data_IF_431398911444
#
_entry.id   IF_431398911444
#
_cell.length_a   1.000
_cell.length_b   1.000
_cell.length_c   1.000
_cell.angle_alpha   90.00
_cell.angle_beta   90.00
_cell.angle_gamma   90.00
#
_symmetry.space_group_name_H-M   'P 1'
#
loop_
_entity.id
_entity.type
_entity.pdbx_description
1 polymer ?
#
# COMPACT_ATOMS: atom_id res chain seq x y z
N UNK A 1 -14.46 2.26 20.36
CA UNK A 1 -13.80 1.13 19.56
C UNK A 1 -12.60 0.41 20.31
N UNK A 2 -12.83 0.23 21.93
CA UNK A 2 -12.32 -0.38 22.72
C UNK A 2 -12.62 -2.22 22.44
N UNK A 3 -14.07 -2.37 21.64
CA UNK A 3 -14.36 -3.77 21.54
C UNK A 3 -13.66 -4.33 20.57
N UNK A 4 -13.08 -4.06 19.60
CA UNK A 4 -12.34 -4.69 18.81
C UNK A 4 -10.90 -5.08 19.38
N UNK A 5 -10.17 -4.13 20.58
CA UNK A 5 -9.68 -4.92 21.17
C UNK A 5 -9.46 -5.66 22.40
N UNK A 6 -10.54 -5.96 23.22
CA UNK A 6 -10.83 -7.23 24.23
C UNK A 6 -11.45 -8.53 23.02
N UNK A 7 -11.64 -8.31 22.24
CA UNK A 7 -12.04 -10.03 21.50
C UNK A 7 -10.69 -10.16 20.86
N UNK A 8 -10.40 -11.50 21.72
CA UNK A 8 -9.44 -12.15 20.79
C UNK A 8 -9.47 -12.75 19.98
N UNK A 9 -10.51 -12.51 19.21
CA UNK A 9 -10.74 -13.30 17.55
C UNK A 9 -10.86 -12.21 16.33
N UNK A 10 -11.45 -10.43 16.61
CA UNK A 10 -11.66 -10.15 16.01
C UNK A 10 -10.56 -8.98 15.19
N UNK A 11 -9.48 -8.74 16.17
CA UNK A 11 -8.37 -8.32 15.70
C UNK A 11 -7.76 -9.04 14.37
N UNK A 12 -7.34 -10.38 14.62
CA UNK A 12 -6.61 -10.96 13.95
C UNK A 12 -7.75 -11.34 12.57
N UNK A 13 -8.84 -11.10 11.99
CA UNK A 13 -9.76 -11.61 11.22
C UNK A 13 -9.78 -10.07 10.51
N UNK A 14 -9.66 -8.97 11.27
CA UNK A 14 -9.44 -7.18 10.78
C UNK A 14 -7.97 -7.54 9.79
N UNK A 15 -7.14 -7.95 10.73
CA UNK A 15 -5.67 -7.81 10.20
C UNK A 15 -5.20 -8.69 9.00
N UNK A 16 -6.02 -10.20 8.82
CA UNK A 16 -5.76 -11.03 7.98
C UNK A 16 -6.70 -10.60 6.88
N UNK A 17 -7.72 -10.10 6.75
CA UNK A 17 -8.65 -9.50 5.83
C UNK A 17 -7.55 -8.04 5.44
N UNK A 18 -7.32 -7.31 5.85
CA UNK A 18 -6.35 -6.48 5.32
C UNK A 18 -5.03 -6.51 4.44
N UNK A 19 -4.54 -8.01 5.00
CA UNK A 19 -2.99 -8.21 4.46
C UNK A 19 -3.87 -8.95 3.19
N UNK A 20 -4.99 -9.62 3.05
CA UNK A 20 -5.27 -9.77 2.05
C UNK A 20 -6.16 -9.14 0.80
N UNK A 21 -6.67 -8.13 1.50
CA UNK A 21 -6.92 -6.84 0.58
C UNK A 21 -5.68 -5.95 -0.03
N UNK A 22 -4.48 -6.15 0.98
CA UNK A 22 -3.21 -5.33 0.26
C UNK A 22 -2.93 -6.13 -0.81
N UNK A 23 -2.45 -7.69 -0.64
CA UNK A 23 -2.12 -8.52 -1.49
C UNK A 23 -2.97 -8.35 -2.94
N UNK A 24 -3.85 -8.48 -2.91
CA UNK A 24 -5.02 -7.99 -4.15
C UNK A 24 -5.10 -6.82 -4.71
N UNK A 25 -5.17 -5.57 -3.95
CA UNK A 25 -5.23 -5.10 -4.69
C UNK A 25 -3.46 -4.13 -5.23
N UNK A 26 -2.57 -4.70 -4.36
CA UNK A 26 -1.09 -4.70 -4.55
C UNK A 26 -0.60 -5.36 -5.73
N UNK A 27 -1.04 -6.78 -5.85
CA UNK A 27 -1.04 -7.55 -7.61
C UNK A 27 -1.73 -6.61 -8.72
N UNK A 28 -2.54 -6.29 -8.60
CA UNK A 28 -3.47 -5.01 -9.43
C UNK A 28 -2.70 -3.62 -10.06
N UNK A 29 -2.19 -3.17 -9.32
CA UNK A 29 -1.08 -2.17 -9.50
C UNK A 29 -0.01 -3.05 -9.94
N UNK A 30 0.48 -3.99 -8.96
CA UNK A 30 1.88 -4.51 -9.81
C UNK A 30 1.43 -4.89 -11.31
N UNK A 31 0.68 -5.31 -11.95
CA UNK A 31 0.69 -5.71 -13.08
C UNK A 31 0.05 -4.55 -14.12
N UNK A 32 -0.90 -3.69 -13.12
CA UNK A 32 -0.89 -2.13 -14.33
C UNK A 32 0.55 -1.58 -14.56
N UNK A 33 1.55 -1.29 -13.52
CA UNK A 33 2.96 -0.73 -13.84
C UNK A 33 3.62 -1.57 -14.23
N UNK A 34 4.23 -2.51 -14.20
CA UNK A 34 4.90 -3.94 -15.10
C UNK A 34 4.47 -3.45 -16.65
N UNK A 35 2.99 -3.20 -17.36
CA UNK A 35 2.63 -2.99 -18.34
C UNK A 35 2.76 -1.44 -18.93
N UNK A 36 3.06 -0.51 -17.78
CA UNK A 36 3.38 0.39 -18.05
C UNK A 36 4.71 1.01 -18.19
N UNK A 37 5.55 -0.60 -17.47
CA UNK A 37 7.06 -0.51 -17.66
C UNK A 37 7.47 -1.10 -19.25
N UNK A 38 6.66 -1.90 -19.70
CA UNK A 38 6.68 -2.70 -21.07
C UNK A 38 7.30 -3.62 -20.62
N UNK A 39 7.23 -4.66 -19.20
CA UNK A 39 8.29 -5.76 -18.83
C UNK A 39 7.30 -6.67 -19.14
N UNK A 40 5.81 -6.24 -18.86
CA UNK A 40 4.59 -7.66 -18.82
C UNK A 40 3.65 -7.28 -19.68
N UNK A 41 2.86 -8.22 -20.36
CA UNK A 41 1.79 -7.98 -20.93
C UNK A 41 1.93 -7.36 -21.94
N UNK A 42 2.91 -7.55 -23.02
CA UNK A 42 3.07 -6.94 -24.02
C UNK A 42 2.10 -7.08 -25.39
N UNK A 43 1.38 -8.38 -24.85
CA UNK A 43 0.61 -8.61 -26.07
C UNK A 43 -0.74 -8.22 -25.76
N UNK A 44 -0.63 -7.12 -24.65
CA UNK A 44 -2.28 -6.50 -24.65
C UNK A 44 -2.08 -4.97 -24.58
N UNK A 45 -2.80 -4.18 -25.51
CA UNK A 45 -3.08 -3.22 -25.33
C UNK A 45 -2.95 -2.02 -23.77
N UNK A 46 -2.04 -1.06 -23.52
CA UNK A 46 -1.92 -0.66 -22.19
C UNK A 46 -3.42 0.13 -21.76
N UNK A 47 -4.38 0.69 -22.56
CA UNK A 47 -5.67 0.86 -22.28
C UNK A 47 -6.32 -0.39 -21.84
N UNK A 48 -6.65 -1.70 -22.16
CA UNK A 48 -6.99 -2.88 -21.70
C UNK A 48 -6.71 -2.83 -20.75
N UNK A 49 -5.74 -3.54 -20.12
CA UNK A 49 -5.34 -3.33 -18.72
C UNK A 49 -5.45 -2.36 -18.26
N UNK A 50 -5.39 -0.92 -18.31
CA UNK A 50 -5.33 -0.01 -17.29
C UNK A 50 -6.76 0.05 -17.57
N UNK A 51 -7.98 -0.03 -18.26
CA UNK A 51 -9.17 -0.26 -18.37
C UNK A 51 -9.92 -1.06 -17.22
N UNK A 52 -9.52 -2.48 -18.11
CA UNK A 52 -9.96 -3.60 -17.61
C UNK A 52 -10.06 -3.66 -16.06
N UNK A 53 -8.92 -3.00 -15.05
CA UNK A 53 -8.12 -3.27 -13.70
C UNK A 53 -9.03 -2.13 -13.04
N UNK A 54 -9.69 -1.46 -13.80
CA UNK A 54 -9.77 0.18 -13.16
C UNK A 54 -11.04 -0.03 -11.57
N UNK A 55 -11.97 -0.97 -12.27
CA UNK A 55 -12.80 -0.87 -11.61
C UNK A 55 -12.77 -2.33 -10.09
N UNK A 56 -12.14 -2.68 -10.07
CA UNK A 56 -11.46 -3.71 -8.84
C UNK A 56 -10.38 -3.00 -8.37
N UNK A 57 -9.83 -1.96 -8.94
CA UNK A 57 -9.04 -1.28 -8.18
C UNK A 57 -9.42 -0.08 -7.37
N UNK A 58 -10.29 0.37 -7.69
CA UNK A 58 -11.23 0.68 -6.48
C UNK A 58 -11.94 0.51 -5.90
N UNK A 59 -12.64 -0.70 -5.79
CA UNK A 59 -13.01 -1.40 -5.04
C UNK A 59 -11.93 -2.08 -3.98
N UNK A 60 -10.98 -2.50 -4.18
CA UNK A 60 -9.38 -3.10 -3.82
C UNK A 60 -8.88 -1.79 -2.50
N UNK A 61 -9.05 -0.58 -3.15
CA UNK A 61 -8.67 0.37 -2.72
C UNK A 61 -9.50 0.91 -1.15
N UNK A 62 -10.62 0.86 -1.59
CA UNK A 62 -12.12 1.35 -1.05
C UNK A 62 -11.93 0.51 0.39
N UNK A 63 -11.88 -0.99 0.08
CA UNK A 63 -11.45 -1.92 1.35
C UNK A 63 -10.68 -2.29 1.71
N UNK A 64 -9.69 -1.95 1.44
CA UNK A 64 -8.31 -2.00 2.30
C UNK A 64 -7.84 -0.32 2.93
N UNK A 65 -8.27 0.49 2.60
CA UNK A 65 -8.73 1.86 3.40
C UNK A 65 -9.65 1.74 4.49
N UNK A 66 -10.97 1.40 4.50
CA UNK A 66 -11.54 1.21 5.15
C UNK A 66 -10.91 0.22 6.72
N UNK A 67 -10.77 -1.40 5.92
CA UNK A 67 -9.96 -1.73 6.85
C UNK A 67 -8.66 -1.52 7.75
N UNK A 68 -7.72 -0.62 6.78
CA UNK A 68 -6.59 0.10 7.33
C UNK A 68 -6.98 1.19 8.43
N UNK A 69 -8.21 1.92 8.15
CA UNK A 69 -8.63 2.64 9.40
C UNK A 69 -9.17 2.03 10.28
N UNK A 70 -9.99 1.38 10.40
CA UNK A 70 -10.22 0.55 11.43
C UNK A 70 -9.23 -0.01 12.52
N UNK A 71 -7.99 -0.89 11.84
CA UNK A 71 -6.84 -1.19 12.24
C UNK A 71 -6.14 -0.17 13.05
N UNK A 72 -6.41 1.14 12.69
CA UNK A 72 -5.56 2.83 13.07
C UNK A 72 -6.28 3.16 14.41
N UNK A 73 -7.77 2.76 14.57
CA UNK A 73 -8.68 3.47 15.33
C UNK A 73 -8.48 2.32 16.29
N UNK A 74 -8.06 0.74 16.26
CA UNK A 74 -8.02 0.04 17.41
C UNK A 74 -6.53 0.26 17.93
N UNK A 75 -5.42 0.73 17.16
CA UNK A 75 -4.48 0.23 17.92
C UNK A 75 -2.98 1.99 17.59
N UNK A 76 -4.28 3.04 17.99
CA UNK A 76 -3.63 4.57 17.70
C UNK A 76 -2.49 4.71 18.41
N UNK A 77 -2.61 4.55 19.53
CA UNK A 77 -1.79 4.71 20.95
C UNK A 77 -0.25 4.34 20.74
N UNK A 78 -0.58 2.71 20.29
CA UNK A 78 0.67 1.96 20.01
C UNK A 78 1.71 2.46 18.58
N UNK A 79 0.99 2.93 17.60
CA UNK A 79 1.42 3.86 16.67
C UNK A 79 2.38 5.30 16.28
N UNK A 80 1.44 5.47 17.20
CA UNK A 80 2.55 7.16 17.45
C UNK A 80 3.69 7.42 17.70
N UNK A 81 4.00 6.45 18.59
CA UNK A 81 5.85 6.73 19.04
C UNK A 81 6.53 5.82 18.18
N UNK A 82 5.94 4.94 16.76
CA UNK A 82 6.69 4.26 15.89
C UNK A 82 7.43 5.01 14.81
N UNK A 83 8.28 4.95 14.15
CA UNK A 83 8.28 5.95 13.47
C UNK A 83 8.31 5.62 11.70
N UNK A 84 8.40 3.99 11.62
CA UNK A 84 8.17 3.60 10.51
C UNK A 84 6.20 3.76 9.93
N UNK A 85 5.65 3.72 10.83
CA UNK A 85 4.14 4.43 11.32
C UNK A 85 4.24 5.53 10.59
N UNK A 86 4.98 6.94 10.80
CA UNK A 86 5.15 7.98 10.05
C UNK A 86 5.51 7.57 8.91
N UNK A 87 6.83 6.97 8.16
CA UNK A 87 6.95 7.05 7.26
C UNK A 87 6.05 6.28 6.48
N UNK A 88 5.38 5.83 6.63
CA UNK A 88 4.16 4.56 5.59
C UNK A 88 3.21 5.79 5.46
N UNK A 89 2.90 6.69 6.41
CA UNK A 89 2.26 7.84 6.01
C UNK A 89 2.47 8.84 4.91
N UNK A 90 3.45 9.26 5.37
CA UNK A 90 4.51 10.09 4.24
C UNK A 90 4.36 9.44 2.96
N UNK A 91 4.91 8.01 2.61
CA UNK A 91 4.70 7.28 1.56
C UNK A 91 3.13 7.31 0.88
N UNK A 92 2.40 7.11 1.80
CA UNK A 92 0.75 7.21 1.34
C UNK A 92 0.38 8.45 0.73
N UNK A 93 0.83 9.69 1.44
CA UNK A 93 0.61 11.24 1.03
C UNK A 93 1.00 11.10 -0.46
N UNK A 94 2.33 10.64 -0.47
CA UNK A 94 2.92 11.01 -1.58
C UNK A 94 2.41 10.07 -2.73
N UNK A 95 1.85 8.77 -2.93
CA UNK A 95 1.14 7.74 -3.76
C UNK A 95 -0.20 8.84 -3.91
N UNK A 96 -0.36 9.78 -3.15
CA UNK A 96 -2.08 10.38 -3.41
C UNK A 96 -1.37 11.51 -4.21
N UNK A 97 -0.14 11.86 -4.08
CA UNK A 97 0.22 13.01 -5.15
C UNK A 97 0.63 12.48 -5.99
N UNK A 98 1.16 11.51 -6.56
CA UNK A 98 1.24 10.39 -7.62
C UNK A 98 0.15 10.41 -8.76
N UNK A 99 -1.01 10.08 -7.77
CA UNK A 99 -2.04 9.61 -8.27
C UNK A 99 -2.81 11.07 -8.96
N UNK A 100 -2.73 12.05 -8.49
CA UNK A 100 -3.41 13.47 -8.65
C UNK A 100 -1.96 13.89 -9.98
N UNK A 101 -1.17 13.62 -9.92
CA UNK A 101 -0.30 14.29 -11.46
C UNK A 101 -0.52 13.45 -12.52
N UNK A 102 -0.63 12.26 -12.21
CA UNK A 102 -0.19 10.68 -13.37
C UNK A 102 -1.51 10.51 -14.11
N UNK A 103 -2.69 10.97 -13.10
CA UNK A 103 -4.57 10.69 -13.67
C UNK A 103 -4.69 11.27 -14.84
N UNK A 104 -4.26 12.51 -14.96
CA UNK A 104 -4.55 13.10 -16.35
C UNK A 104 -3.52 12.80 -17.49
N UNK A 105 -2.29 12.21 -16.82
CA UNK A 105 -1.50 12.22 -18.02
C UNK A 105 -1.12 10.67 -18.63
N UNK A 106 -2.36 9.69 -17.82
CA UNK A 106 -1.85 8.14 -17.88
C UNK A 106 -2.76 7.51 -18.03
N UNK A 107 -3.80 7.72 -17.04
CA UNK A 107 -4.78 6.83 -16.36
C UNK A 107 -6.09 7.04 -16.97
N UNK A 108 -6.50 8.42 -17.28
CA UNK A 108 -7.70 8.65 -17.26
C UNK A 108 -8.01 8.49 -19.49
N UNK A 109 -7.06 8.57 -20.12
CA UNK A 109 -6.73 8.45 -21.74
C UNK A 109 -5.78 7.37 -21.76
N UNK A 110 -5.58 6.12 -21.65
CA UNK A 110 -4.70 5.30 -21.52
C UNK A 110 -4.47 5.05 -23.05
N UNK A 111 -5.43 5.02 -24.11
CA UNK A 111 -5.42 4.50 -25.25
C UNK A 111 -4.79 5.12 -26.24
N UNK A 112 -4.14 7.14 -26.00
CA UNK A 112 -3.45 7.63 -26.48
C UNK A 112 -1.97 7.49 -26.23
N UNK A 113 -1.66 6.17 -25.00
CA UNK A 113 -0.04 5.70 -24.92
C UNK A 113 -0.31 4.68 -25.73
N UNK A 114 -1.00 3.77 -26.59
CA UNK A 114 -1.39 3.03 -27.46
C UNK A 114 -0.99 3.44 -28.73
N UNK A 115 -1.33 5.12 -29.11
CA UNK A 115 -1.50 5.42 -30.48
C UNK A 115 0.20 5.71 -30.58
N UNK A 116 1.33 5.14 -30.13
CA UNK A 116 2.73 5.40 -29.97
C UNK A 116 3.44 3.99 -30.34
N UNK A 117 3.84 3.75 -31.41
CA UNK A 117 4.85 2.62 -31.17
C UNK A 117 5.73 2.24 -30.05
N UNK A 118 6.11 2.97 -29.08
CA UNK A 118 6.90 2.85 -27.79
C UNK A 118 6.45 3.75 -27.11
N UNK A 119 6.66 2.90 -25.45
CA UNK A 119 5.59 3.56 -24.69
C UNK A 119 6.35 4.76 -24.27
N UNK A 120 5.81 6.00 -23.95
CA UNK A 120 6.21 7.14 -23.44
C UNK A 120 6.63 7.36 -22.10
N UNK A 121 7.76 8.25 -22.07
CA UNK A 121 8.26 8.03 -20.67
C UNK A 121 7.78 8.20 -19.48
N UNK A 122 6.86 9.61 -19.81
CA UNK A 122 5.82 9.79 -18.92
C UNK A 122 4.92 8.60 -17.88
N UNK A 123 4.60 7.62 -18.67
CA UNK A 123 4.00 6.19 -18.24
C UNK A 123 4.43 5.59 -17.23
N UNK A 124 6.39 5.08 -18.26
CA UNK A 124 6.84 4.35 -17.33
C UNK A 124 7.66 4.76 -16.30
N UNK A 125 7.70 6.58 -16.19
CA UNK A 125 8.24 6.85 -14.77
C UNK A 125 6.98 6.72 -14.15
N UNK A 126 5.88 6.71 -14.02
CA UNK A 126 4.43 6.31 -13.70
C UNK A 126 4.47 5.59 -12.92
N UNK A 127 4.76 4.44 -13.67
CA UNK A 127 4.78 2.72 -13.09
C UNK A 127 5.76 2.69 -12.52
N UNK A 128 7.30 3.20 -12.69
CA UNK A 128 8.51 2.87 -11.57
C UNK A 128 8.29 3.68 -10.42
N UNK A 129 7.65 4.73 -10.64
CA UNK A 129 7.40 5.70 -9.20
C UNK A 129 6.49 4.77 -8.41
N UNK A 130 5.27 4.67 -8.91
CA UNK A 130 4.20 3.69 -8.38
C UNK A 130 4.72 2.29 -7.26
N UNK A 131 5.19 1.58 -8.31
CA UNK A 131 5.87 0.17 -7.55
C UNK A 131 6.82 0.67 -6.71
N UNK A 132 7.73 1.94 -6.63
CA UNK A 132 8.78 1.90 -5.79
C UNK A 132 8.00 2.90 -4.41
N UNK A 133 6.61 3.38 -4.54
CA UNK A 133 5.96 4.21 -3.56
C UNK A 133 5.53 2.84 -3.08
N UNK A 134 4.55 1.82 -3.62
CA UNK A 134 4.06 0.71 -3.14
C UNK A 134 4.53 -0.39 -2.22
N UNK A 135 6.09 -0.37 -2.22
CA UNK A 135 6.72 -1.32 -2.34
C UNK A 135 7.26 -0.93 -0.45
N UNK A 136 7.63 0.90 -1.00
CA UNK A 136 8.05 1.40 0.33
C UNK A 136 6.46 1.46 1.19
N UNK A 137 5.45 1.25 1.28
CA UNK A 137 4.55 1.48 1.99
C UNK A 137 4.17 -0.36 2.75
N UNK A 138 4.50 -1.10 2.21
CA UNK A 138 3.91 -2.45 2.21
C UNK A 138 5.53 -2.72 3.49
N UNK A 139 7.01 -2.56 2.95
CA UNK A 139 8.29 -2.94 4.20
C UNK A 139 8.09 -1.78 5.08
N UNK A 140 7.79 -0.85 5.17
CA UNK A 140 7.35 -0.29 6.44
C UNK A 140 6.03 -0.91 7.21
N UNK A 141 4.79 -1.07 6.76
CA UNK A 141 3.65 -1.59 7.19
C UNK A 141 3.84 -3.09 8.00
N UNK A 142 4.91 -4.08 7.20
CA UNK A 142 5.70 -4.56 7.90
C UNK A 142 6.76 -4.09 9.35
N UNK A 143 7.56 -3.32 8.84
CA UNK A 143 8.46 -3.27 9.92
C UNK A 143 7.52 -2.63 11.06
N UNK A 144 6.53 -1.71 11.15
CA UNK A 144 5.67 -1.41 12.23
C UNK A 144 5.54 -2.23 13.52
N UNK A 145 5.53 -4.37 12.96
CA UNK A 145 5.33 -4.87 13.83
C UNK A 145 6.22 -5.56 14.66
N UNK A 146 7.06 -5.06 13.86
CA UNK A 146 8.82 -5.43 14.64
C UNK A 146 9.33 -4.42 15.54
N UNK A 147 8.86 -2.86 15.57
CA UNK A 147 9.04 -2.22 16.60
C UNK A 147 8.90 -2.12 17.73
N UNK A 148 9.80 -1.73 18.54
CA UNK A 148 9.39 -2.35 20.32
C UNK A 148 9.97 -0.45 21.05
N UNK A 149 9.19 0.20 21.62
CA UNK A 149 9.79 1.26 21.88
C UNK A 149 10.41 0.84 22.84
N UNK A 150 11.63 1.74 23.26
CA UNK A 150 13.00 1.96 24.31
C UNK A 150 12.48 2.06 25.65
N UNK A 151 11.32 2.12 26.09
CA UNK A 151 10.75 1.72 27.50
C UNK A 151 10.17 0.53 27.86
N UNK A 152 10.07 -0.40 26.61
CA UNK A 152 10.09 -1.71 26.79
C UNK A 152 11.45 -2.73 27.11
N UNK A 153 12.46 -2.54 26.27
CA UNK A 153 13.65 -2.65 26.54
C UNK A 153 14.43 -2.78 27.69
N UNK A 154 14.08 -1.74 28.65
CA UNK A 154 14.60 -1.62 30.05
C UNK A 154 14.06 -2.43 31.03
N UNK A 155 12.52 -2.39 30.77
CA UNK A 155 11.94 -3.49 31.91
C UNK A 155 12.53 -5.26 31.54
N UNK A 156 12.78 -5.58 30.72
CA UNK A 156 13.21 -6.95 30.44
C UNK A 156 14.65 -7.15 30.91
N UNK A 157 14.94 -6.22 30.26
CA UNK A 157 16.63 -6.70 31.43
C UNK A 157 16.81 -6.56 32.72
N UNK A 158 16.00 -5.24 33.39
CA UNK A 158 15.78 -5.44 34.37
C UNK A 158 15.10 -6.94 35.36
N UNK A 159 14.15 -7.27 34.93
CA UNK A 159 13.80 -8.58 35.24
C UNK A 159 14.43 -9.49 35.30
N UNK A 160 15.68 -9.75 34.21
CA UNK A 160 16.48 -10.71 34.05
C UNK A 160 17.66 -10.55 35.23
N UNK A 161 17.89 -9.79 35.19
CA UNK A 161 19.21 -9.18 36.18
C UNK A 161 19.14 -9.25 37.85
N UNK A 162 17.75 -9.82 38.34
CA UNK A 162 16.92 -10.11 39.48
C UNK A 162 17.05 -11.91 40.03
N UNK A 163 17.46 -12.43 39.28
CA UNK A 163 17.66 -14.21 39.49
C UNK A 163 18.88 -14.89 40.05
#
# INVERSE_FOLDING_TARGET
MSFIRESGLEYPIVMSTHLTCIAIFGGLIVITDLRLLGWAFQDKSIADVVNGLRWWKRVGFIIMFAMGFTLFGSKAADYYPNPYFWVKMLCLVLILIHAIIFRPLVYNHPENLDASPVIPTRAKVAGALSLILWTAVLCNGRLIGYYEPPQQKGHVVAAAGTK
#
